data_IF_908959060909
#
_entry.id   IF_908959060909
#
_cell.length_a   1.000
_cell.length_b   1.000
_cell.length_c   1.000
_cell.angle_alpha   90.00
_cell.angle_beta   90.00
_cell.angle_gamma   90.00
#
_symmetry.space_group_name_H-M   'P 1'
#
loop_
_entity.id
_entity.type
_entity.pdbx_description
1 polymer ?
#
# COMPACT_ATOMS: atom_id res chain seq x y z
N UNK A 1 -6.41 26.43 36.31
CA UNK A 1 -7.03 26.88 35.62
C UNK A 1 -7.05 26.24 33.98
N UNK A 2 -7.49 25.26 33.95
CA UNK A 2 -7.05 24.46 32.77
C UNK A 2 -8.52 23.92 31.75
N UNK A 3 -9.49 24.18 32.27
CA UNK A 3 -10.93 23.63 31.74
C UNK A 3 -11.95 25.04 31.06
N UNK A 4 -11.02 25.89 31.04
CA UNK A 4 -11.35 27.45 29.92
C UNK A 4 -10.93 26.87 28.49
N UNK A 5 -9.53 26.48 28.22
CA UNK A 5 -8.98 25.61 27.24
C UNK A 5 -9.13 24.60 27.03
N UNK A 6 -10.13 23.76 27.52
CA UNK A 6 -10.42 22.47 26.71
C UNK A 6 -11.91 23.07 26.25
N UNK A 7 -12.82 23.61 26.92
CA UNK A 7 -14.40 24.19 26.58
C UNK A 7 -14.10 24.58 25.39
N UNK A 8 -13.02 25.95 25.20
CA UNK A 8 -12.73 26.93 23.99
C UNK A 8 -12.30 25.83 22.89
N UNK A 9 -11.97 24.89 22.91
CA UNK A 9 -11.16 23.55 21.89
C UNK A 9 -12.42 22.69 21.66
N UNK A 10 -13.66 22.32 22.37
CA UNK A 10 -15.02 21.78 22.05
C UNK A 10 -15.93 22.60 21.30
N UNK A 11 -16.01 24.04 21.55
CA UNK A 11 -17.20 24.81 21.15
C UNK A 11 -16.51 25.17 19.90
N UNK A 12 -15.03 25.20 19.26
CA UNK A 12 -14.92 25.22 17.93
C UNK A 12 -15.04 24.24 17.02
N UNK A 13 -15.16 24.46 15.83
CA UNK A 13 -15.25 23.06 14.76
C UNK A 13 -14.01 22.14 14.12
N UNK A 14 -13.15 22.59 15.83
CA UNK A 14 -11.83 21.76 15.76
C UNK A 14 -12.03 20.17 15.52
N UNK A 15 -12.93 19.53 16.59
CA UNK A 15 -12.79 17.96 16.75
C UNK A 15 -13.60 17.53 15.61
N UNK A 16 -14.67 18.55 14.58
CA UNK A 16 -14.67 17.91 13.49
C UNK A 16 -13.60 17.76 12.39
N UNK A 17 -12.68 18.78 12.25
CA UNK A 17 -11.34 19.33 11.44
C UNK A 17 -10.42 17.93 11.73
N UNK A 18 -10.31 17.80 12.75
CA UNK A 18 -9.36 16.32 13.45
C UNK A 18 -9.56 15.25 13.41
N UNK A 19 -11.20 14.76 13.40
CA UNK A 19 -11.63 13.74 12.56
C UNK A 19 -11.68 13.32 11.35
N UNK A 20 -11.98 14.50 10.39
CA UNK A 20 -11.83 14.62 8.90
C UNK A 20 -10.74 14.41 8.52
N UNK A 21 -9.60 15.21 9.20
CA UNK A 21 -8.06 14.66 9.02
C UNK A 21 -7.54 13.37 9.20
N UNK A 22 -7.91 12.77 10.07
CA UNK A 22 -7.63 11.30 10.71
C UNK A 22 -8.46 10.40 9.58
N UNK A 23 -9.49 11.06 9.57
CA UNK A 23 -10.39 9.71 8.23
C UNK A 23 -9.51 9.95 7.34
N UNK A 24 -8.83 11.12 6.46
CA UNK A 24 -8.25 11.27 5.34
C UNK A 24 -6.67 10.42 5.46
N UNK A 25 -6.52 10.56 6.83
CA UNK A 25 -4.69 10.19 6.62
C UNK A 25 -5.18 8.52 6.87
N UNK A 26 -6.38 7.93 7.38
CA UNK A 26 -6.51 6.31 7.40
C UNK A 26 -7.00 6.20 6.08
N UNK A 27 -7.93 6.83 5.29
CA UNK A 27 -7.92 6.55 3.65
C UNK A 27 -6.72 6.50 2.76
N UNK A 28 -5.95 7.80 2.83
CA UNK A 28 -4.48 7.66 2.47
C UNK A 28 -3.92 6.61 2.62
N UNK A 29 -3.55 6.05 4.14
CA UNK A 29 -3.35 4.25 4.24
C UNK A 29 -3.23 3.44 3.86
N UNK A 30 -4.93 3.32 3.96
CA UNK A 30 -5.34 2.03 3.28
C UNK A 30 -5.22 2.00 1.45
N UNK A 31 -5.48 2.96 1.24
CA UNK A 31 -4.67 3.13 -0.40
C UNK A 31 -3.62 3.00 -0.81
N UNK A 32 -2.72 3.65 0.40
CA UNK A 32 -1.18 2.96 0.13
C UNK A 32 -0.98 1.46 0.41
N UNK A 33 -1.69 1.04 1.72
CA UNK A 33 -1.42 -0.43 1.54
C UNK A 33 -1.64 -1.42 0.60
N UNK A 34 -2.68 -0.70 0.12
CA UNK A 34 -3.37 -1.97 -1.18
C UNK A 34 -2.58 -1.69 -2.49
N UNK A 35 -2.17 -0.49 -2.46
CA UNK A 35 -1.11 -0.44 -4.11
C UNK A 35 0.09 -0.70 -3.47
N UNK A 36 0.77 -0.95 -2.07
CA UNK A 36 1.73 -1.98 -1.80
C UNK A 36 1.36 -3.27 -2.27
N UNK A 37 0.72 -4.06 -1.55
CA UNK A 37 0.42 -4.99 -2.09
C UNK A 37 0.21 -5.51 -3.23
N UNK A 38 -0.88 -4.74 -4.02
CA UNK A 38 -0.65 -4.68 -5.24
C UNK A 38 0.47 -4.98 -6.10
N UNK A 39 1.58 -3.85 -5.94
CA UNK A 39 2.51 -4.17 -6.46
C UNK A 39 3.63 -5.32 -6.02
N UNK A 40 3.48 -5.55 -4.65
CA UNK A 40 4.19 -6.44 -4.51
C UNK A 40 4.09 -8.21 -5.01
N UNK A 41 2.38 -7.96 -5.16
CA UNK A 41 2.08 -9.05 -5.85
C UNK A 41 2.41 -9.55 -7.43
N UNK A 42 2.25 -7.70 -7.98
CA UNK A 42 3.06 -8.22 -9.36
C UNK A 42 3.99 -8.45 -9.32
N UNK A 43 5.03 -7.73 -8.60
CA UNK A 43 6.62 -8.22 -8.37
C UNK A 43 6.55 -9.79 -8.38
N UNK A 44 5.57 -10.32 -7.48
CA UNK A 44 5.99 -12.02 -7.41
C UNK A 44 5.68 -12.24 -8.15
N UNK A 45 4.59 -12.03 -9.19
CA UNK A 45 4.18 -12.86 -10.69
C UNK A 45 5.25 -12.74 -11.46
N UNK A 46 5.34 -11.28 -11.56
CA UNK A 46 6.52 -10.75 -12.82
C UNK A 46 8.16 -11.64 -12.27
N UNK A 47 8.34 -11.98 -11.36
CA UNK A 47 9.89 -12.57 -10.73
C UNK A 47 9.56 -14.29 -11.06
N UNK A 48 8.35 -14.92 -10.56
CA UNK A 48 8.19 -15.97 -10.75
C UNK A 48 7.57 -16.39 -12.48
N UNK A 49 7.35 -15.38 -13.46
CA UNK A 49 7.23 -15.80 -14.56
C UNK A 49 8.68 -15.36 -15.50
N UNK A 50 9.64 -14.60 -15.03
CA UNK A 50 10.60 -14.84 -15.35
C UNK A 50 11.63 -15.50 -15.20
N UNK A 51 11.36 -15.83 -13.29
CA UNK A 51 12.08 -17.21 -13.38
C UNK A 51 11.89 -18.69 -14.08
N UNK A 52 10.30 -18.58 -14.64
CA UNK A 52 10.28 -19.92 -15.23
C UNK A 52 10.13 -19.53 -16.83
N UNK A 53 10.11 -18.48 -17.17
CA UNK A 53 10.62 -17.91 -18.33
C UNK A 53 12.23 -18.62 -18.77
N UNK A 54 12.99 -18.01 -17.88
CA UNK A 54 14.26 -18.25 -17.96
C UNK A 54 15.15 -19.91 -17.63
N UNK A 55 14.22 -20.81 -16.90
CA UNK A 55 14.27 -22.02 -16.66
C UNK A 55 13.81 -22.77 -18.20
N UNK A 56 12.40 -22.32 -18.62
CA UNK A 56 12.08 -22.82 -19.95
C UNK A 56 12.88 -22.67 -21.40
N UNK A 57 13.38 -21.47 -20.96
CA UNK A 57 14.45 -21.09 -22.05
C UNK A 57 16.05 -22.02 -22.13
N UNK A 58 16.45 -22.56 -20.47
CA UNK A 58 17.46 -23.68 -20.41
C UNK A 58 16.84 -24.60 -20.86
N UNK A 59 15.57 -25.52 -21.25
CA UNK A 59 14.99 -26.42 -21.03
C UNK A 59 14.88 -26.53 -23.04
N UNK A 60 14.64 -25.23 -23.39
CA UNK A 60 14.72 -24.97 -25.23
C UNK A 60 16.03 -25.45 -25.36
N UNK A 61 16.80 -24.67 -25.14
CA UNK A 61 18.08 -24.27 -25.31
C UNK A 61 19.02 -26.28 -25.44
N UNK A 62 18.76 -26.96 -24.48
CA UNK A 62 19.10 -28.28 -24.28
C UNK A 62 18.40 -29.56 -24.68
N UNK A 63 17.01 -29.17 -25.68
CA UNK A 63 16.29 -29.37 -26.45
C UNK A 63 16.71 -29.74 -28.05
N UNK A 64 17.64 -28.29 -28.19
CA UNK A 64 17.76 -28.45 -30.03
C UNK A 64 19.20 -28.55 -30.14
N UNK A 65 19.97 -29.26 -29.35
CA UNK A 65 21.13 -29.68 -29.22
C UNK A 65 21.07 -31.15 -29.36
N UNK A 66 19.89 -31.67 -29.56
CA UNK A 66 19.46 -33.34 -29.73
C UNK A 66 19.09 -33.68 -31.34
#
# INVERSE_FOLDING_TARGET
MSTLLFALMRENPLPGLAAASLNVMVALCLVALSLLLGITIAMIACAHTLATRQTSTVRLDGRTVA
#
